data_IF_425918019119
#
_entry.id   IF_425918019119
#
_cell.length_a   1.000
_cell.length_b   1.000
_cell.length_c   1.000
_cell.angle_alpha   90.00
_cell.angle_beta   90.00
_cell.angle_gamma   90.00
#
_symmetry.space_group_name_H-M   'P 1'
#
loop_
_entity.id
_entity.type
_entity.pdbx_description
1 polymer ?
#
# COMPACT_ATOMS: atom_id res chain seq x y z
N UNK A 1 -19.98 11.41 -20.98
CA UNK A 1 -19.94 11.02 -19.62
C UNK A 1 -19.19 11.88 -18.62
N UNK A 2 -19.19 11.76 -17.42
CA UNK A 2 -18.61 12.89 -16.52
C UNK A 2 -17.24 12.01 -16.15
N UNK A 3 -16.21 12.76 -16.22
CA UNK A 3 -15.00 12.45 -16.15
C UNK A 3 -15.10 12.39 -14.93
N UNK A 4 -14.45 10.34 -14.43
CA UNK A 4 -14.38 10.09 -13.14
C UNK A 4 -13.29 10.98 -11.92
N UNK A 5 -12.54 11.73 -13.24
CA UNK A 5 -11.48 12.18 -12.37
C UNK A 5 -11.65 13.71 -11.90
N UNK A 6 -13.07 14.09 -12.12
CA UNK A 6 -13.56 15.25 -11.00
C UNK A 6 -14.59 15.18 -9.84
N UNK A 7 -14.48 13.68 -9.28
CA UNK A 7 -15.44 13.35 -8.52
C UNK A 7 -14.41 13.26 -7.33
N UNK A 8 -14.76 13.92 -6.31
CA UNK A 8 -14.00 13.23 -4.52
C UNK A 8 -14.03 12.15 -4.42
N UNK A 9 -12.81 11.98 -3.98
CA UNK A 9 -12.68 10.17 -3.72
C UNK A 9 -12.41 10.27 -2.09
N UNK A 10 -12.82 9.81 -1.42
CA UNK A 10 -12.86 9.48 0.28
C UNK A 10 -12.19 8.14 0.35
N UNK A 11 -11.09 8.46 1.14
CA UNK A 11 -9.98 7.13 1.81
C UNK A 11 -9.96 6.94 3.05
N UNK A 12 -10.67 6.51 4.30
CA UNK A 12 -11.19 6.33 5.21
C UNK A 12 -11.18 7.76 6.42
N UNK A 13 -9.96 7.93 6.68
CA UNK A 13 -9.87 9.77 7.19
C UNK A 13 -9.09 10.50 6.55
N UNK A 14 -9.43 10.21 5.28
CA UNK A 14 -8.49 11.13 4.43
C UNK A 14 -9.42 11.30 3.13
N UNK A 15 -9.79 12.51 2.46
CA UNK A 15 -10.11 12.92 1.00
C UNK A 15 -9.33 13.51 0.20
N UNK A 16 -9.54 12.98 -1.11
CA UNK A 16 -8.75 13.70 -1.98
C UNK A 16 -10.17 14.70 -2.97
N UNK A 17 -9.75 15.64 -3.20
CA UNK A 17 -10.71 16.72 -3.44
C UNK A 17 -10.39 17.48 -4.67
N UNK A 18 -11.01 17.66 -6.10
CA UNK A 18 -10.33 18.07 -7.10
C UNK A 18 -10.57 19.71 -6.92
N UNK A 19 -9.20 20.20 -7.49
CA UNK A 19 -8.93 21.90 -6.77
C UNK A 19 -9.75 22.13 -8.45
N UNK A 20 -10.98 23.58 -7.85
CA UNK A 20 -11.59 23.89 -9.13
C UNK A 20 -10.70 25.46 -10.06
N UNK A 21 -10.58 25.06 -11.12
CA UNK A 21 -10.46 25.43 -12.28
C UNK A 21 -8.61 25.27 -11.97
N UNK A 22 -8.04 24.31 -11.37
CA UNK A 22 -6.85 24.14 -11.59
C UNK A 22 -6.42 21.98 -11.85
N UNK A 23 -5.84 21.91 -12.73
CA UNK A 23 -5.84 20.79 -12.93
C UNK A 23 -5.02 19.90 -11.86
N UNK A 24 -5.24 20.64 -10.48
CA UNK A 24 -5.07 19.91 -9.19
C UNK A 24 -5.53 18.84 -8.58
N UNK A 25 -5.23 18.10 -7.65
CA UNK A 25 -5.78 17.82 -6.23
C UNK A 25 -5.36 18.04 -4.93
N UNK A 26 -6.40 18.20 -4.03
CA UNK A 26 -5.82 18.48 -2.63
C UNK A 26 -6.04 17.36 -1.72
N UNK A 27 -5.22 17.08 -1.15
CA UNK A 27 -5.58 16.08 0.17
C UNK A 27 -5.84 16.66 1.64
N UNK A 28 -6.96 16.62 2.11
CA UNK A 28 -6.99 16.90 3.17
C UNK A 28 -7.44 15.76 4.10
N UNK A 29 -6.49 15.83 5.56
CA UNK A 29 -6.79 14.91 6.46
C UNK A 29 -8.41 15.75 7.68
N UNK A 30 -8.65 14.78 8.75
CA UNK A 30 -10.02 15.09 8.90
C UNK A 30 -9.89 16.31 10.16
N UNK A 31 -8.63 16.50 10.69
CA UNK A 31 -8.25 17.55 11.56
C UNK A 31 -7.43 18.96 11.03
N UNK A 32 -7.57 19.14 9.99
CA UNK A 32 -7.52 20.53 9.61
C UNK A 32 -6.08 20.61 9.08
N UNK A 33 -5.07 19.42 9.03
CA UNK A 33 -3.70 19.32 8.33
C UNK A 33 -3.85 20.41 7.12
N UNK A 34 -2.31 20.98 7.16
CA UNK A 34 -1.84 21.74 5.96
C UNK A 34 -2.46 20.26 4.67
N UNK A 35 -2.88 21.22 3.89
CA UNK A 35 -3.37 20.77 3.13
C UNK A 35 -2.71 20.81 1.56
N UNK A 36 -2.11 19.09 1.77
CA UNK A 36 -1.11 18.79 0.16
C UNK A 36 -1.71 18.90 -0.98
N UNK A 37 -1.16 19.91 -2.11
CA UNK A 37 -1.54 19.74 -3.62
C UNK A 37 -0.40 19.13 -4.00
N UNK A 38 -1.11 18.36 -5.62
CA UNK A 38 -0.59 17.38 -6.58
C UNK A 38 -1.61 17.51 -7.72
N UNK A 39 -0.95 17.29 -8.74
CA UNK A 39 -1.08 16.44 -9.81
C UNK A 39 -1.88 15.72 -9.94
N UNK A 40 -2.52 15.32 -10.99
CA UNK A 40 -3.29 13.36 -10.60
C UNK A 40 -1.93 12.83 -10.96
N UNK A 41 -0.84 12.96 -11.63
CA UNK A 41 -0.32 12.18 -12.08
C UNK A 41 0.98 11.87 -10.90
N UNK A 42 1.35 12.33 -9.58
CA UNK A 42 1.63 12.57 -8.36
C UNK A 42 0.84 11.76 -7.73
N UNK A 43 -0.51 12.13 -7.61
CA UNK A 43 -1.50 11.13 -7.02
C UNK A 43 -1.02 9.37 -7.10
N UNK A 44 -1.22 9.34 -8.64
CA UNK A 44 -0.99 8.21 -9.09
C UNK A 44 0.14 7.26 -8.78
N UNK A 45 1.20 8.48 -8.95
CA UNK A 45 2.54 7.55 -8.21
C UNK A 45 2.69 7.30 -7.36
N UNK A 46 2.18 8.13 -6.31
CA UNK A 46 2.35 7.64 -5.03
C UNK A 46 1.20 6.84 -4.74
N UNK A 47 0.67 6.29 -5.10
CA UNK A 47 -0.63 5.00 -5.20
C UNK A 47 0.38 3.66 -5.33
N UNK A 48 0.90 3.79 -7.22
CA UNK A 48 2.08 2.64 -7.18
C UNK A 48 2.93 3.00 -6.40
N UNK A 49 3.55 3.52 -5.33
CA UNK A 49 5.11 3.47 -4.85
C UNK A 49 4.29 2.55 -3.26
N UNK A 50 3.12 3.12 -2.39
CA UNK A 50 1.96 2.30 -1.63
C UNK A 50 2.34 0.92 -1.71
N UNK A 51 1.49 0.84 -3.28
CA UNK A 51 1.63 -0.53 -3.19
C UNK A 51 2.90 -1.63 -3.35
N UNK A 52 3.85 -1.07 -4.23
CA UNK A 52 4.84 -1.93 -4.22
C UNK A 52 5.35 -1.78 -2.86
N UNK A 53 5.13 -1.02 -2.10
CA UNK A 53 6.26 -1.26 -0.36
C UNK A 53 5.48 -2.37 -0.14
N UNK A 54 3.85 -2.22 -0.33
CA UNK A 54 3.05 -3.32 0.59
C UNK A 54 3.31 -5.09 0.00
N UNK A 55 3.41 -5.08 -1.39
CA UNK A 55 4.29 -6.03 -1.89
C UNK A 55 5.58 -6.67 -1.48
N UNK A 56 6.36 -5.68 -1.42
CA UNK A 56 7.96 -6.16 -0.65
C UNK A 56 7.53 -6.55 1.04
N UNK A 57 6.48 -5.79 1.80
CA UNK A 57 6.68 -6.28 2.93
C UNK A 57 6.01 -7.60 3.46
N UNK A 58 4.23 -8.39 2.30
CA UNK A 58 3.92 -9.16 2.36
C UNK A 58 5.07 -10.17 2.11
N UNK A 59 6.26 -9.56 1.16
CA UNK A 59 6.88 -10.37 0.69
C UNK A 59 8.28 -11.12 2.37
N UNK A 60 8.34 -10.36 2.70
CA UNK A 60 9.09 -10.18 3.57
C UNK A 60 8.59 -11.31 4.78
N UNK A 61 7.86 -10.83 4.89
CA UNK A 61 6.80 -11.52 6.13
C UNK A 61 6.47 -13.09 5.56
N UNK A 62 6.10 -13.60 4.60
CA UNK A 62 6.32 -14.76 3.82
C UNK A 62 7.51 -15.51 3.82
N UNK A 63 8.75 -14.72 4.09
CA UNK A 63 10.47 -15.55 3.92
C UNK A 63 10.73 -15.69 5.51
N UNK A 64 9.66 -14.93 6.26
CA UNK A 64 9.71 -15.09 8.17
C UNK A 64 9.04 -16.59 8.26
N UNK A 65 7.68 -16.38 8.01
CA UNK A 65 7.10 -17.66 7.93
C UNK A 65 7.54 -19.01 7.94
N UNK A 66 8.38 -18.71 6.33
CA UNK A 66 8.60 -19.87 5.52
C UNK A 66 9.92 -20.23 7.10
N UNK A 67 11.01 -19.35 7.06
CA UNK A 67 12.01 -19.51 8.05
C UNK A 67 11.19 -20.33 9.57
N UNK A 68 10.48 -19.45 10.50
CA UNK A 68 9.37 -20.81 11.62
C UNK A 68 9.61 -21.77 11.20
N UNK A 69 8.58 -22.22 10.10
CA UNK A 69 8.41 -23.81 9.58
C UNK A 69 9.75 -24.27 9.22
N UNK A 70 10.47 -23.83 8.73
CA UNK A 70 11.91 -24.88 8.30
C UNK A 70 12.36 -25.02 9.51
N UNK A 71 12.47 -23.95 10.61
CA UNK A 71 12.99 -24.36 11.52
C UNK A 71 12.42 -25.42 12.51
N UNK A 72 11.12 -25.14 12.74
CA UNK A 72 10.62 -26.42 13.69
C UNK A 72 10.62 -27.37 12.81
N UNK A 73 10.12 -27.76 11.73
CA UNK A 73 11.02 -28.81 11.20
C UNK A 73 12.41 -29.95 11.58
N UNK A 74 13.40 -28.80 11.15
CA UNK A 74 14.66 -29.33 12.09
C UNK A 74 14.35 -29.56 13.11
N UNK A 75 13.49 -29.28 14.45
CA UNK A 75 13.68 -29.68 15.60
C UNK A 75 12.86 -30.89 15.73
N UNK A 76 11.76 -31.12 14.50
CA UNK A 76 11.16 -32.66 14.34
C UNK A 76 12.06 -33.92 15.18
N UNK A 77 11.79 -34.36 16.36
CA UNK A 77 12.56 -35.79 16.28
C UNK A 77 12.02 -37.20 15.38
N UNK A 78 11.32 -36.80 14.56
CA UNK A 78 10.36 -37.82 13.77
C UNK A 78 10.64 -37.29 12.83
N UNK A 79 12.04 -35.95 12.36
CA UNK A 79 12.19 -35.49 10.76
C UNK A 79 13.33 -36.81 10.39
N UNK A 80 12.42 -37.28 8.91
CA UNK A 80 13.83 -38.54 8.27
C UNK A 80 13.93 -37.58 6.91
N UNK A 81 15.81 -37.89 6.79
CA UNK A 81 15.85 -37.18 5.76
C UNK A 81 15.89 -38.00 4.47
N UNK A 82 15.48 -37.09 3.30
CA UNK A 82 14.55 -38.63 2.20
C UNK A 82 16.08 -38.82 1.14
N UNK A 83 17.21 -37.79 1.56
CA UNK A 83 17.92 -38.39 1.04
C UNK A 83 19.12 -39.38 0.98
N UNK A 84 19.29 -39.90 2.50
CA UNK A 84 19.91 -40.42 3.19
C UNK A 84 19.49 -41.97 3.20
#
# INVERSE_FOLDING_TARGET
MPDPRSARIDIGPFHLDPVPDAARWRVAGRDGEDAIEGGWSDWVALAHRVLRADELWRGLEARGDAWDEGFAAGRDPGAVNPYR
#
